data_IF_304289787350
#
_entry.id   IF_304289787350
#
_cell.length_a   1.000
_cell.length_b   1.000
_cell.length_c   1.000
_cell.angle_alpha   90.00
_cell.angle_beta   90.00
_cell.angle_gamma   90.00
#
_symmetry.space_group_name_H-M   'P 1'
#
loop_
_entity.id
_entity.type
_entity.pdbx_description
1 polymer ?
#
# COMPACT_ATOMS: atom_id res chain seq x y z
N UNK A 1 0.73 30.31 15.58
CA UNK A 1 0.43 31.03 13.89
C UNK A 1 -0.06 29.67 13.47
N UNK A 2 -1.45 28.70 13.02
CA UNK A 2 -1.77 27.77 12.81
C UNK A 2 -1.83 28.23 11.26
N UNK A 3 -0.94 28.30 10.27
CA UNK A 3 -0.75 28.14 8.76
C UNK A 3 -1.02 26.96 7.68
N UNK A 4 -1.56 26.00 8.52
CA UNK A 4 -1.91 24.29 7.51
C UNK A 4 -2.87 25.02 6.71
N UNK A 5 -3.16 26.12 6.02
CA UNK A 5 -4.09 26.11 5.01
C UNK A 5 -4.30 24.56 4.38
N UNK A 6 -5.27 23.73 4.88
CA UNK A 6 -5.77 22.91 3.77
C UNK A 6 -5.82 22.94 2.09
N UNK A 7 -4.85 22.78 1.53
CA UNK A 7 -4.36 23.16 -0.07
C UNK A 7 -5.78 23.38 -1.04
N UNK A 8 -6.32 22.07 -0.69
CA UNK A 8 -7.82 22.03 -1.01
C UNK A 8 -8.72 22.94 -1.07
N UNK A 9 -8.74 24.17 0.20
CA UNK A 9 -9.45 24.87 0.24
C UNK A 9 -9.11 26.15 -0.05
N UNK A 10 -7.44 26.46 -0.26
CA UNK A 10 -7.34 27.50 -0.98
C UNK A 10 -7.92 28.17 -2.31
N UNK A 11 -7.50 29.13 -2.69
CA UNK A 11 -7.87 29.99 -3.77
C UNK A 11 -7.22 29.13 -5.46
N UNK A 12 -6.01 28.52 -4.47
CA UNK A 12 -5.20 27.87 -5.40
C UNK A 12 -5.24 26.30 -6.16
N UNK A 13 -6.22 25.83 -5.35
CA UNK A 13 -6.62 24.45 -4.91
C UNK A 13 -6.98 24.08 -6.19
N UNK A 14 -7.55 24.19 -7.53
CA UNK A 14 -7.63 24.17 -8.71
C UNK A 14 -6.21 24.18 -9.94
N UNK A 15 -5.33 25.34 -9.55
CA UNK A 15 -3.93 25.08 -9.91
C UNK A 15 -2.94 24.16 -9.46
N UNK A 16 -3.44 23.70 -8.53
CA UNK A 16 -2.54 22.65 -7.36
C UNK A 16 -3.03 21.15 -7.86
N UNK A 17 -4.41 21.01 -8.00
CA UNK A 17 -5.14 19.99 -8.77
C UNK A 17 -4.34 19.92 -10.45
N UNK A 18 -4.63 21.06 -11.26
CA UNK A 18 -4.28 20.50 -12.42
C UNK A 18 -2.31 20.71 -12.64
N UNK A 19 -2.02 21.05 -11.02
CA UNK A 19 -0.05 20.32 -11.51
C UNK A 19 -0.27 18.98 -10.77
N UNK A 20 -0.87 18.59 -9.94
CA UNK A 20 -0.41 17.42 -9.36
C UNK A 20 -1.51 16.45 -10.86
N UNK A 21 -2.17 16.39 -11.61
CA UNK A 21 -2.33 16.14 -12.54
C UNK A 21 -1.54 16.28 -13.89
N UNK A 22 -0.73 17.03 -14.16
CA UNK A 22 0.13 16.99 -15.25
C UNK A 22 1.34 16.42 -14.59
N UNK A 23 1.72 15.97 -13.03
CA UNK A 23 3.22 15.31 -12.43
C UNK A 23 2.26 14.15 -13.02
N UNK A 24 1.12 13.16 -12.51
CA UNK A 24 1.07 12.10 -12.85
C UNK A 24 1.16 11.19 -14.03
N UNK A 25 1.06 12.30 -15.07
CA UNK A 25 1.59 11.56 -16.73
C UNK A 25 2.99 11.32 -16.65
N UNK A 26 3.74 11.88 -15.27
CA UNK A 26 5.16 11.61 -15.57
C UNK A 26 5.60 10.80 -14.80
N UNK A 27 4.40 9.63 -14.02
CA UNK A 27 5.02 9.13 -12.99
C UNK A 27 5.99 8.10 -13.41
N UNK A 28 7.17 7.28 -13.26
CA UNK A 28 8.11 6.05 -13.78
C UNK A 28 6.70 4.66 -13.78
N UNK A 29 6.50 4.57 -14.64
CA UNK A 29 6.39 3.23 -15.81
C UNK A 29 6.65 1.66 -14.23
N UNK A 30 5.49 1.00 -13.76
CA UNK A 30 5.53 0.21 -13.17
C UNK A 30 5.39 -1.07 -13.98
N UNK A 31 6.27 -2.26 -14.16
CA UNK A 31 6.17 -3.54 -14.77
C UNK A 31 5.65 -4.94 -13.40
N UNK A 32 5.90 -4.61 -12.63
CA UNK A 32 5.20 -5.77 -11.75
C UNK A 32 6.31 -7.15 -11.73
N UNK A 33 7.29 -7.37 -11.80
CA UNK A 33 8.29 -7.98 -12.49
C UNK A 33 9.04 -8.20 -11.59
N UNK A 34 9.15 -7.96 -10.10
CA UNK A 34 9.61 -7.77 -9.09
C UNK A 34 9.82 -9.28 -9.15
N UNK A 35 11.15 -10.18 -8.70
CA UNK A 35 10.74 -11.91 -7.93
C UNK A 35 10.40 -11.48 -6.33
N UNK A 36 9.97 -10.41 -5.44
CA UNK A 36 10.05 -10.46 -4.55
C UNK A 36 8.23 -9.93 -4.28
N UNK A 37 7.84 -10.29 -5.45
CA UNK A 37 6.45 -9.69 -5.55
C UNK A 37 5.10 -10.02 -4.51
N UNK A 38 5.64 -11.18 -3.91
CA UNK A 38 4.65 -12.01 -3.65
C UNK A 38 4.98 -11.55 -1.54
N UNK A 39 5.91 -10.79 -1.70
CA UNK A 39 6.22 -10.57 0.33
C UNK A 39 5.92 -8.96 0.27
N UNK A 40 5.18 -8.14 -1.16
CA UNK A 40 5.15 -6.85 -1.27
C UNK A 40 3.77 -6.49 -0.52
N UNK A 41 2.73 -7.79 -0.48
CA UNK A 41 1.34 -7.21 0.90
C UNK A 41 2.37 -6.93 2.23
N UNK A 42 3.05 -7.96 2.73
CA UNK A 42 3.57 -8.14 4.03
C UNK A 42 4.20 -6.65 4.32
N UNK A 43 5.08 -6.15 3.42
CA UNK A 43 5.99 -4.87 3.66
C UNK A 43 5.20 -3.78 3.46
N UNK A 44 4.02 -3.82 2.73
CA UNK A 44 3.00 -2.75 2.68
C UNK A 44 2.14 -2.69 4.01
N UNK A 45 2.01 -3.85 4.49
CA UNK A 45 1.46 -3.92 5.94
C UNK A 45 2.55 -3.65 6.84
N UNK A 46 3.44 -3.73 7.12
CA UNK A 46 5.04 -3.41 7.64
C UNK A 46 4.98 -1.98 7.99
N UNK A 47 4.92 -0.92 6.58
CA UNK A 47 4.68 0.12 6.52
C UNK A 47 3.75 0.84 7.35
N UNK A 48 2.24 0.19 7.00
CA UNK A 48 1.61 0.72 7.52
C UNK A 48 1.39 0.63 9.05
N UNK A 49 1.60 -0.50 9.65
CA UNK A 49 2.04 -1.07 11.01
C UNK A 49 2.74 0.44 11.69
N UNK A 50 3.33 0.73 10.97
CA UNK A 50 4.89 1.59 12.08
C UNK A 50 4.41 3.14 11.68
N UNK A 51 3.92 3.46 10.33
CA UNK A 51 3.19 4.51 9.94
C UNK A 51 2.26 4.91 11.00
N UNK A 52 1.19 3.93 11.01
CA UNK A 52 0.11 4.08 12.04
C UNK A 52 0.73 4.38 13.48
N UNK A 53 1.39 3.77 13.85
CA UNK A 53 2.43 3.91 15.14
C UNK A 53 2.33 5.17 15.47
N UNK A 54 3.11 5.95 14.55
CA UNK A 54 3.89 7.73 14.37
C UNK A 54 2.72 8.98 13.87
N UNK A 55 1.62 7.91 13.47
CA UNK A 55 0.74 9.00 12.98
C UNK A 55 0.97 9.88 11.66
N UNK A 56 1.54 9.05 10.64
CA UNK A 56 2.32 9.70 9.90
C UNK A 56 0.88 9.73 8.90
N UNK A 57 0.52 11.15 7.99
CA UNK A 57 0.07 11.11 6.94
C UNK A 57 -0.44 10.23 6.11
N UNK A 58 -1.44 10.31 4.91
CA UNK A 58 -1.55 9.26 3.74
C UNK A 58 -1.09 9.46 3.27
N UNK A 59 -0.39 10.53 2.63
CA UNK A 59 0.63 11.14 1.45
C UNK A 59 1.76 10.33 2.08
N UNK A 60 2.52 10.12 3.02
CA UNK A 60 3.78 9.91 3.56
C UNK A 60 3.85 8.73 3.69
N UNK A 61 2.34 7.85 3.84
CA UNK A 61 2.33 6.31 3.30
C UNK A 61 2.45 6.01 2.35
N UNK A 62 1.68 6.54 1.90
CA UNK A 62 1.46 5.82 0.05
C UNK A 62 2.34 6.53 -0.95
N UNK A 63 3.70 7.38 -0.38
CA UNK A 63 4.51 7.84 -1.10
C UNK A 63 5.53 6.71 -0.65
N UNK A 64 5.69 6.31 0.42
CA UNK A 64 6.60 4.91 1.05
C UNK A 64 6.69 4.20 0.60
N UNK A 65 5.17 3.24 -0.07
CA UNK A 65 4.79 2.29 -0.78
C UNK A 65 5.13 2.18 -2.11
N UNK A 66 4.43 3.25 -2.89
CA UNK A 66 5.15 3.48 -3.88
C UNK A 66 6.50 3.67 -4.54
N UNK A 67 7.26 3.90 -3.50
CA UNK A 67 9.01 4.26 -3.46
C UNK A 67 9.13 2.50 -3.49
N UNK A 68 8.73 2.02 -2.86
CA UNK A 68 8.96 0.37 -2.33
C UNK A 68 8.82 -0.33 -3.59
N UNK A 69 7.68 -0.20 -4.02
CA UNK A 69 7.45 -1.20 -5.43
C UNK A 69 8.51 -0.94 -6.78
N UNK A 70 8.49 0.73 -6.65
CA UNK A 70 9.17 0.85 -8.01
C UNK A 70 10.79 0.49 -7.85
N UNK A 71 11.10 0.75 -6.63
CA UNK A 71 12.06 0.11 -6.32
C UNK A 71 12.54 -1.61 -6.40
N UNK A 72 11.80 -1.99 -6.24
CA UNK A 72 11.88 -3.72 -6.21
C UNK A 72 11.85 -3.71 -7.50
N UNK A 73 10.85 -3.38 -8.26
CA UNK A 73 10.52 -3.37 -9.68
C UNK A 73 12.22 -3.46 -10.51
N UNK A 74 12.99 -2.85 -9.90
CA UNK A 74 13.76 -2.39 -10.58
C UNK A 74 15.25 -3.32 -9.88
N UNK A 75 15.36 -3.74 -8.88
CA UNK A 75 16.34 -4.79 -8.38
C UNK A 75 16.08 -5.68 -7.64
N UNK A 76 16.75 -6.44 -7.71
CA UNK A 76 16.62 -8.07 -6.73
C UNK A 76 17.58 -8.00 -5.85
N UNK A 77 16.50 -8.06 -4.23
CA UNK A 77 16.27 -8.00 -2.93
C UNK A 77 16.21 -8.81 -2.59
N UNK A 78 17.05 -9.04 -1.56
CA UNK A 78 16.88 -10.51 -0.34
C UNK A 78 16.11 -9.81 0.45
N UNK A 79 15.16 -10.95 1.29
CA UNK A 79 14.09 -10.49 1.99
C UNK A 79 14.41 -9.69 3.73
N UNK A 80 16.37 -9.93 4.34
CA UNK A 80 16.49 -9.21 4.95
C UNK A 80 16.51 -7.50 5.12
N UNK A 81 17.34 -7.64 3.35
CA UNK A 81 17.61 -6.01 2.89
C UNK A 81 16.19 -5.28 2.43
N UNK A 82 15.01 -6.15 2.64
CA UNK A 82 13.76 -5.60 1.99
C UNK A 82 13.21 -4.85 3.05
N UNK A 83 13.20 -5.21 4.28
CA UNK A 83 13.06 -4.69 5.38
C UNK A 83 13.49 -3.16 5.78
N UNK A 84 14.84 -3.35 5.64
CA UNK A 84 15.39 -1.83 5.69
C UNK A 84 15.16 -0.97 4.83
N UNK A 85 15.18 -1.29 3.05
CA UNK A 85 14.28 -0.84 2.28
C UNK A 85 12.78 -0.02 2.47
N UNK A 86 12.09 -1.02 2.76
CA UNK A 86 10.85 -0.11 3.52
C UNK A 86 10.64 0.75 4.26
N UNK A 87 11.45 0.24 5.33
CA UNK A 87 11.50 1.07 6.40
C UNK A 87 12.51 2.32 6.09
N UNK A 88 12.79 2.63 5.09
CA UNK A 88 14.06 3.80 4.76
C UNK A 88 13.34 4.33 3.76
N UNK A 89 12.27 3.61 2.96
CA UNK A 89 11.16 4.26 2.22
C UNK A 89 10.35 5.47 2.77
N UNK A 90 9.87 4.70 4.39
CA UNK A 90 8.92 5.25 4.28
C UNK A 90 8.84 6.27 5.61
N UNK A 91 11.07 6.58 5.79
CA UNK A 91 11.37 7.41 6.22
C UNK A 91 11.86 8.99 5.54
N UNK A 92 12.10 8.07 4.10
CA UNK A 92 12.41 8.86 3.26
C UNK A 92 11.38 9.71 2.55
N UNK A 93 9.93 9.62 2.50
CA UNK A 93 8.28 9.91 2.50
C UNK A 93 7.93 10.60 3.62
N UNK A 94 8.40 10.33 4.79
CA UNK A 94 8.17 11.22 6.11
C UNK A 94 9.07 12.16 6.16
N UNK A 95 10.23 12.53 5.67
CA UNK A 95 10.76 13.65 5.80
C UNK A 95 10.56 14.71 4.58
N UNK A 96 9.80 14.22 3.59
CA UNK A 96 9.49 14.49 2.12
C UNK A 96 7.74 15.33 2.60
N UNK A 97 6.80 14.27 3.12
CA UNK A 97 5.87 14.75 3.30
C UNK A 97 5.25 15.57 4.67
N UNK A 98 6.13 15.42 5.87
CA UNK A 98 5.91 15.90 7.07
C UNK A 98 6.32 16.81 7.63
N UNK A 99 6.30 17.39 8.66
CA UNK A 99 6.89 18.22 9.59
C UNK A 99 7.75 17.67 9.96
N UNK A 100 9.31 18.57 10.18
CA UNK A 100 10.23 17.88 10.71
C UNK A 100 9.71 16.70 12.39
N UNK A 101 9.36 17.98 12.83
CA UNK A 101 8.73 16.95 14.52
C UNK A 101 8.16 15.75 14.15
N UNK A 102 7.61 15.67 12.99
CA UNK A 102 6.92 14.32 13.12
C UNK A 102 7.46 12.91 12.96
N UNK A 103 8.56 13.81 12.12
CA UNK A 103 9.21 12.76 11.25
C UNK A 103 9.73 11.41 11.83
N UNK A 104 9.88 10.23 12.25
CA UNK A 104 10.46 9.13 13.00
C UNK A 104 11.82 9.11 13.61
N UNK A 105 12.37 9.29 14.32
CA UNK A 105 14.01 8.89 14.78
C UNK A 105 14.65 7.62 14.76
N UNK A 106 15.36 7.00 14.83
CA UNK A 106 16.22 6.21 14.38
C UNK A 106 16.03 5.31 16.13
N UNK A 107 16.24 6.33 16.82
CA UNK A 107 15.67 5.35 18.19
C UNK A 107 14.43 4.74 18.03
N UNK A 108 13.42 5.80 18.05
CA UNK A 108 12.50 5.61 18.08
C UNK A 108 11.80 4.28 17.11
N UNK A 109 11.83 4.56 15.85
CA UNK A 109 11.40 2.87 14.78
C UNK A 109 12.53 1.86 16.01
N UNK A 110 13.54 1.70 16.03
CA UNK A 110 14.33 0.47 16.62
C UNK A 110 13.65 0.33 18.26
N UNK A 111 12.59 0.98 18.93
CA UNK A 111 11.89 0.44 20.08
C UNK A 111 10.72 0.05 20.05
N UNK A 112 10.58 0.33 18.48
CA UNK A 112 9.25 -0.93 18.82
C UNK A 112 9.03 -2.47 18.37
N UNK A 113 7.93 -3.01 18.75
CA UNK A 113 7.85 -4.23 19.43
C UNK A 113 7.81 -5.12 17.70
N UNK A 114 7.22 -4.51 16.51
CA UNK A 114 8.23 -5.26 15.46
C UNK A 114 8.91 -5.53 15.21
N UNK A 115 9.92 -4.09 15.69
CA UNK A 115 11.65 -4.24 15.33
C UNK A 115 12.12 -5.59 15.78
N UNK A 116 11.84 -5.89 17.05
CA UNK A 116 12.17 -7.28 17.90
C UNK A 116 11.78 -8.13 17.38
N UNK A 117 10.35 -8.26 17.42
CA UNK A 117 9.87 -9.24 16.59
C UNK A 117 10.46 -10.20 15.73
N UNK A 118 10.97 -8.85 14.99
CA UNK A 118 11.94 -9.51 13.16
C UNK A 118 13.61 -9.34 13.55
N UNK A 119 13.38 -9.30 15.14
CA UNK A 119 15.31 -9.78 15.51
C UNK A 119 15.97 -8.22 14.40
N UNK A 120 15.43 -7.18 13.87
CA UNK A 120 15.92 -6.11 13.08
C UNK A 120 16.47 -4.85 13.94
N UNK A 121 17.69 -4.61 14.02
CA UNK A 121 18.31 -3.39 14.03
C UNK A 121 18.84 -2.49 13.48
N UNK A 122 18.10 -1.31 12.81
CA UNK A 122 18.59 -0.47 12.12
C UNK A 122 20.17 0.37 12.85
N UNK A 123 20.33 0.29 12.10
CA UNK A 123 22.04 1.15 12.38
C UNK A 123 21.65 3.02 11.33
N UNK A 124 22.11 3.98 11.84
CA UNK A 124 22.47 4.67 11.38
C UNK A 124 22.97 4.45 10.33
N UNK A 125 24.65 3.82 9.66
CA UNK A 125 25.35 3.52 8.83
C UNK A 125 24.39 3.08 8.03
N UNK A 126 23.63 1.75 7.70
CA UNK A 126 23.14 1.81 7.26
C UNK A 126 21.58 2.36 6.56
N UNK A 127 20.96 2.66 7.41
CA UNK A 127 20.01 4.07 6.79
C UNK A 127 20.68 4.38 5.82
N UNK A 128 21.29 5.16 6.40
CA UNK A 128 21.85 6.51 5.45
C UNK A 128 22.02 5.85 4.09
N UNK A 129 22.82 4.87 3.99
CA UNK A 129 23.47 4.51 3.15
C UNK A 129 21.88 3.90 1.85
N UNK A 130 21.20 2.97 2.54
CA UNK A 130 19.88 3.12 2.02
C UNK A 130 18.83 4.32 1.28
N UNK A 131 18.95 5.35 1.98
CA UNK A 131 18.00 6.61 2.10
C UNK A 131 19.03 7.11 0.66
N UNK A 132 20.32 7.20 0.72
CA UNK A 132 21.03 7.92 -0.29
C UNK A 132 20.96 6.71 -1.58
N UNK A 133 20.84 5.45 -1.64
CA UNK A 133 20.45 4.36 -2.92
C UNK A 133 18.97 4.82 -3.15
N UNK A 134 17.87 5.31 -2.55
CA UNK A 134 17.14 4.88 -2.70
C UNK A 134 16.52 6.61 -3.48
N UNK A 135 17.43 7.98 -3.09
CA UNK A 135 17.23 9.15 -3.63
C UNK A 135 18.35 9.26 -5.03
N UNK A 136 18.98 8.81 -5.20
CA UNK A 136 20.06 8.01 -6.23
C UNK A 136 19.41 7.45 -7.51
N UNK A 137 18.20 6.18 -6.71
CA UNK A 137 17.42 5.83 -7.92
C UNK A 137 16.24 6.88 -8.45
N UNK A 138 15.74 7.37 -7.67
CA UNK A 138 14.54 8.17 -8.02
C UNK A 138 15.47 9.44 -8.79
N UNK A 139 16.67 9.91 -8.92
CA UNK A 139 17.13 10.88 -9.14
C UNK A 139 17.19 12.21 -8.78
N UNK A 140 16.73 11.79 -7.09
CA UNK A 140 16.47 13.37 -6.35
C UNK A 140 14.95 13.79 -6.16
N UNK A 141 13.97 12.84 -6.78
CA UNK A 141 12.15 13.39 -7.48
C UNK A 141 11.57 12.94 -6.82
N UNK A 142 11.23 12.93 -5.66
CA UNK A 142 10.08 12.42 -4.86
C UNK A 142 8.87 13.51 -4.95
N UNK A 143 8.63 14.05 -5.94
CA UNK A 143 7.50 14.70 -6.35
C UNK A 143 6.61 13.89 -7.33
N UNK A 144 6.43 12.89 -6.45
CA UNK A 144 5.79 11.62 -7.16
C UNK A 144 4.21 11.26 -6.65
N UNK A 145 3.09 12.34 -7.06
CA UNK A 145 1.65 11.98 -6.47
C UNK A 145 1.02 11.03 -6.59
N UNK A 146 0.66 10.56 -5.43
CA UNK A 146 -0.78 9.23 -5.23
C UNK A 146 -1.52 9.55 -4.75
N UNK A 147 -2.86 8.79 -4.82
CA UNK A 147 -4.08 9.09 -4.55
C UNK A 147 -4.36 9.24 -3.42
N UNK A 148 -3.66 9.42 -2.57
CA UNK A 148 -3.69 10.28 -0.85
C UNK A 148 -3.44 11.62 -1.53
N UNK A 149 -2.56 12.00 -2.27
CA UNK A 149 -2.27 13.80 -2.77
C UNK A 149 -3.82 13.90 -3.28
N UNK A 150 -4.86 13.35 -4.01
CA UNK A 150 -5.79 14.01 -4.53
C UNK A 150 -7.49 13.92 -3.63
N UNK A 151 -6.92 12.83 -2.83
CA UNK A 151 -8.47 12.20 -2.06
C UNK A 151 -9.40 13.75 -1.13
N UNK A 152 -8.52 14.46 -0.54
CA UNK A 152 -9.43 15.53 0.19
C UNK A 152 -9.66 16.76 -1.05
N UNK A 153 -9.43 16.97 -1.63
CA UNK A 153 -9.48 17.64 -2.49
C UNK A 153 -11.29 17.58 -3.44
N UNK A 154 -11.11 15.71 -3.38
CA UNK A 154 -12.20 15.50 -4.36
C UNK A 154 -13.64 15.11 -3.30
N UNK A 155 -13.19 15.01 -1.53
CA UNK A 155 -14.07 14.77 -0.50
C UNK A 155 -14.61 16.07 -0.19
N UNK A 156 -13.97 17.57 -0.65
CA UNK A 156 -14.33 18.74 0.16
C UNK A 156 -15.86 19.05 -1.19
N UNK A 157 -15.81 18.24 -2.07
CA UNK A 157 -17.41 18.21 -3.03
C UNK A 157 -17.96 16.81 -3.13
N UNK A 158 -17.34 16.16 -2.37
CA UNK A 158 -17.64 14.38 -2.42
C UNK A 158 -19.41 14.57 -1.95
N UNK A 159 -20.07 15.02 -0.68
CA UNK A 159 -21.69 14.93 -0.62
C UNK A 159 -21.83 16.63 -0.63
N UNK A 160 -23.22 16.63 -1.05
CA UNK A 160 -23.72 17.64 -0.84
C UNK A 160 -25.05 17.93 -0.33
N UNK A 161 -25.85 18.88 0.41
CA UNK A 161 -27.46 19.11 0.85
C UNK A 161 -28.17 18.49 -0.38
N UNK A 162 -28.02 18.45 -1.35
CA UNK A 162 -28.83 17.85 -2.17
C UNK A 162 -29.21 16.14 -2.42
N UNK A 163 -27.94 16.09 -1.72
CA UNK A 163 -27.43 14.65 -2.19
C UNK A 163 -29.00 13.55 -1.20
N UNK A 164 -29.44 12.33 -1.56
CA UNK A 164 -30.19 11.42 -0.98
C UNK A 164 -29.50 10.72 -0.37
N UNK A 165 -29.93 10.15 1.12
CA UNK A 165 -29.45 8.95 1.56
C UNK A 165 -30.65 7.60 1.63
N UNK A 166 -30.46 6.20 0.70
CA UNK A 166 -31.50 5.55 0.56
C UNK A 166 -32.40 6.15 0.21
N UNK A 167 -32.04 6.87 -1.01
CA UNK A 167 -33.66 7.95 -1.86
C UNK A 167 -34.05 9.09 -1.10
N UNK A 168 -33.76 9.20 0.37
CA UNK A 168 -34.41 10.28 1.15
C UNK A 168 -33.82 11.36 1.74
N UNK A 169 -34.32 12.76 2.03
CA UNK A 169 -33.05 13.78 2.44
C UNK A 169 -31.90 13.17 3.17
N UNK A 170 -31.04 13.70 2.96
CA UNK A 170 -30.01 13.47 4.53
C UNK A 170 -30.28 14.35 5.32
N UNK A 171 -30.05 12.99 6.70
CA UNK A 171 -31.01 13.88 8.17
C UNK A 171 -29.81 14.71 8.32
N UNK A 172 -28.39 14.68 8.49
CA UNK A 172 -27.20 14.97 8.94
C UNK A 172 -26.16 15.11 7.63
N UNK A 173 -25.67 16.47 7.10
CA UNK A 173 -24.73 16.71 6.18
C UNK A 173 -23.27 16.73 6.93
N UNK A 174 -23.20 16.97 8.03
CA UNK A 174 -21.46 16.48 8.68
C UNK A 174 -21.80 14.99 9.04
N UNK A 175 -22.33 14.48 9.46
CA UNK A 175 -22.55 13.04 9.78
C UNK A 175 -22.03 12.14 8.50
N UNK A 176 -22.62 12.91 7.67
CA UNK A 176 -22.38 12.28 6.12
C UNK A 176 -21.15 12.30 5.82
N UNK A 177 -20.99 13.44 5.69
CA UNK A 177 -18.94 13.96 4.95
C UNK A 177 -18.25 13.03 6.28
N UNK A 178 -18.15 12.85 7.63
CA UNK A 178 -17.69 12.02 8.37
C UNK A 178 -17.75 10.66 8.10
N UNK A 179 -18.48 9.89 7.96
CA UNK A 179 -18.20 8.56 7.25
C UNK A 179 -17.91 8.58 5.81
N UNK A 180 -18.15 9.67 4.87
CA UNK A 180 -17.41 9.37 3.53
C UNK A 180 -15.63 9.83 3.81
N UNK A 181 -15.28 10.46 4.67
CA UNK A 181 -14.14 10.33 4.67
C UNK A 181 -13.50 9.35 5.55
N UNK A 182 -13.84 8.42 6.28
CA UNK A 182 -13.94 7.48 6.85
C UNK A 182 -13.98 6.24 5.84
N UNK A 183 -14.58 6.22 5.24
CA UNK A 183 -14.89 4.93 3.96
C UNK A 183 -13.58 5.05 2.96
N UNK A 184 -13.64 6.97 2.56
CA UNK A 184 -12.69 6.81 1.18
C UNK A 184 -10.99 6.56 1.98
N UNK A 185 -10.97 6.86 3.30
CA UNK A 185 -9.39 6.31 4.12
C UNK A 185 -9.14 5.01 3.98
N UNK A 186 -10.44 4.44 4.25
CA UNK A 186 -10.33 2.92 4.39
C UNK A 186 -10.29 2.21 2.80
N UNK A 187 -10.71 2.68 2.04
CA UNK A 187 -10.62 2.63 0.68
C UNK A 187 -9.15 3.20 -0.04
N UNK A 188 -8.98 3.62 0.60
CA UNK A 188 -6.94 4.21 0.34
C UNK A 188 -6.07 3.23 0.77
N UNK A 189 -6.56 2.52 2.10
CA UNK A 189 -5.44 1.73 2.33
C UNK A 189 -5.67 0.65 2.11
N UNK A 190 -7.21 -0.31 1.25
CA UNK A 190 -7.44 -0.85 0.50
C UNK A 190 -6.82 -1.06 -0.92
N UNK A 191 -6.69 0.03 -1.26
CA UNK A 191 -5.91 0.20 -2.74
C UNK A 191 -4.43 -0.01 -2.67
N UNK A 192 -3.98 0.36 -1.16
CA UNK A 192 -2.53 0.36 -0.67
C UNK A 192 -1.97 -0.91 -0.64
N UNK A 193 -2.93 -2.18 -0.98
CA UNK A 193 -2.72 -3.33 -0.50
C UNK A 193 -2.66 -4.38 -1.99
N UNK A 194 -2.88 -3.85 -2.87
CA UNK A 194 -2.88 -4.54 -3.80
C UNK A 194 -2.03 -3.92 -5.54
N UNK A 195 -1.02 -4.12 -5.69
CA UNK A 195 -0.06 -3.54 -6.40
C UNK A 195 -0.67 -3.10 -8.09
N UNK A 196 -1.95 -3.97 -8.30
CA UNK A 196 -2.37 -3.63 -9.38
C UNK A 196 -3.16 -2.45 -9.37
N UNK A 197 -3.54 -1.78 -8.31
CA UNK A 197 -3.99 -0.67 -8.65
C UNK A 197 -2.95 0.60 -9.22
N UNK A 198 -1.38 -0.34 -9.16
CA UNK A 198 -0.44 0.90 -9.55
C UNK A 198 -0.82 1.11 -10.88
N UNK A 199 -1.48 0.37 -11.79
CA UNK A 199 -1.98 0.35 -13.28
C UNK A 199 -3.23 1.55 -13.20
N UNK A 200 -3.43 2.52 -12.27
CA UNK A 200 -4.56 3.36 -12.68
C UNK A 200 -3.52 4.66 -12.01
N UNK A 201 -4.36 5.82 -12.59
CA UNK A 201 -3.49 6.45 -12.91
C UNK A 201 -4.14 7.23 -11.02
N UNK A 202 -3.33 8.12 -9.94
CA UNK A 202 -3.20 8.16 -8.60
C UNK A 202 -4.66 9.14 -8.33
N UNK A 203 -5.03 9.74 -9.62
CA UNK A 203 -6.01 10.78 -9.67
C UNK A 203 -7.36 9.91 -9.49
N UNK A 204 -7.39 8.48 -10.66
CA UNK A 204 -8.21 7.69 -10.90
C UNK A 204 -8.88 6.87 -9.30
N UNK A 205 -8.04 6.73 -9.35
CA UNK A 205 -7.73 5.62 -7.53
C UNK A 205 -8.57 6.64 -6.85
N UNK A 206 -8.16 7.34 -6.47
CA UNK A 206 -8.74 8.91 -5.41
C UNK A 206 -10.13 8.87 -5.76
N UNK A 207 -10.53 8.99 -7.07
CA UNK A 207 -12.02 9.15 -7.57
C UNK A 207 -12.95 7.80 -7.33
N UNK A 208 -12.26 6.81 -7.53
CA UNK A 208 -12.86 5.41 -7.22
C UNK A 208 -12.78 4.87 -5.84
N UNK A 209 -12.25 5.56 -5.39
CA UNK A 209 -12.34 5.61 -3.53
C UNK A 209 -13.49 6.48 -3.08
N UNK A 210 -13.35 7.54 -3.97
CA UNK A 210 -14.72 8.49 -3.69
C UNK A 210 -16.39 7.78 -4.06
N UNK A 211 -16.15 7.35 -5.11
CA UNK A 211 -17.45 6.73 -6.06
C UNK A 211 -17.94 5.56 -4.78
N UNK A 212 -16.95 4.73 -4.62
CA UNK A 212 -16.87 3.41 -3.76
C UNK A 212 -17.73 3.54 -2.41
N UNK A 213 -16.70 4.55 -1.41
CA UNK A 213 -17.52 5.07 -0.25
C UNK A 213 -19.30 5.89 -0.79
N UNK A 214 -19.28 6.43 -1.57
CA UNK A 214 -20.87 6.86 -2.02
C UNK A 214 -21.41 5.80 -2.48
N UNK A 215 -21.12 4.76 -3.04
CA UNK A 215 -21.79 3.39 -3.21
C UNK A 215 -22.07 2.86 -1.76
N UNK A 216 -21.32 2.69 -1.16
CA UNK A 216 -21.32 1.98 0.44
C UNK A 216 -22.12 2.43 1.29
N UNK A 217 -22.29 3.99 1.12
CA UNK A 217 -23.16 4.99 2.13
C UNK A 217 -24.65 5.56 1.26
N UNK A 218 -24.90 4.26 0.30
CA UNK A 218 -26.20 4.70 -0.45
C UNK A 218 -26.49 6.10 -0.99
N UNK A 219 -25.49 6.72 -1.55
CA UNK A 219 -25.92 8.10 -1.57
C UNK A 219 -26.05 8.29 -2.96
N UNK A 220 -27.18 8.85 -3.69
CA UNK A 220 -27.75 9.34 -4.85
C UNK A 220 -27.68 10.46 -4.97
N UNK A 221 -27.63 11.43 -6.17
CA UNK A 221 -26.87 10.30 -7.21
C UNK A 221 -25.89 9.47 -7.03
N UNK A 222 -25.29 8.70 -7.00
CA UNK A 222 -23.98 7.83 -6.92
C UNK A 222 -22.72 8.29 -7.72
N UNK A 223 -22.79 8.95 -8.76
CA UNK A 223 -21.90 10.15 -9.46
C UNK A 223 -22.38 11.23 -10.14
N UNK A 224 -22.28 12.26 -8.62
CA UNK A 224 -23.08 13.19 -9.47
C UNK A 224 -22.15 14.20 -10.04
N UNK A 225 -23.07 14.91 -11.03
CA UNK A 225 -22.03 16.12 -12.09
C UNK A 225 -21.03 16.68 -11.47
N UNK A 226 -20.93 17.38 -10.25
CA UNK A 226 -20.07 18.35 -9.53
C UNK A 226 -18.69 17.54 -9.49
N UNK A 227 -19.09 16.09 -9.31
CA UNK A 227 -17.60 14.91 -9.21
C UNK A 227 -17.03 15.06 -10.57
N UNK A 228 -18.10 14.25 -11.49
CA UNK A 228 -17.38 14.19 -12.76
C UNK A 228 -17.06 15.54 -13.63
N UNK A 229 -17.66 17.02 -13.41
CA UNK A 229 -16.68 18.32 -13.61
C UNK A 229 -15.11 18.09 -13.30
N UNK A 230 -15.52 18.17 -11.90
CA UNK A 230 -14.45 18.20 -11.09
C UNK A 230 -12.84 17.08 -11.76
N UNK A 231 -13.31 15.77 -12.01
CA UNK A 231 -11.97 14.96 -11.49
C UNK A 231 -11.82 14.80 -13.12
N UNK A 232 -13.04 15.40 -14.63
CA UNK A 232 -13.16 14.44 -15.66
C UNK A 232 -13.33 13.61 -16.29
N UNK A 233 -13.86 11.96 -14.72
CA UNK A 233 -13.90 11.19 -15.03
C UNK A 233 -15.02 10.81 -15.27
N UNK A 234 -16.12 9.94 -16.15
CA UNK A 234 -16.79 9.48 -16.90
C UNK A 234 -17.47 8.19 -15.63
N UNK A 235 -18.15 7.56 -15.40
CA UNK A 235 -18.28 6.56 -14.57
C UNK A 235 -18.15 5.39 -15.06
N UNK A 236 -17.82 5.43 -16.32
CA UNK A 236 -17.51 3.88 -17.43
C UNK A 236 -16.43 3.64 -17.17
N UNK A 237 -15.17 4.87 -16.92
CA UNK A 237 -13.50 4.63 -16.80
C UNK A 237 -13.64 4.72 -15.81
N UNK A 238 -14.62 4.70 -14.73
CA UNK A 238 -14.03 4.36 -13.13
C UNK A 238 -14.42 2.93 -12.41
N UNK A 239 -15.52 2.50 -13.46
CA UNK A 239 -15.80 1.04 -13.05
C UNK A 239 -14.84 0.03 -12.40
N UNK A 240 -14.20 -0.42 -13.67
CA UNK A 240 -12.85 -1.39 -13.52
C UNK A 240 -12.49 -1.10 -11.81
N UNK A 241 -11.98 0.49 -11.65
CA UNK A 241 -11.15 0.23 -10.20
C UNK A 241 -12.29 0.32 -9.29
N UNK A 242 -13.43 0.80 -9.09
CA UNK A 242 -14.57 0.68 -8.04
C UNK A 242 -15.00 -0.91 -8.07
N UNK A 243 -14.94 -1.48 -9.16
CA UNK A 243 -15.02 -3.08 -8.34
C UNK A 243 -14.38 -3.36 -7.99
N UNK A 244 -12.76 -3.59 -8.44
CA UNK A 244 -12.29 -3.94 -7.87
C UNK A 244 -12.11 -3.02 -5.78
N UNK A 245 -12.22 -2.16 -5.53
CA UNK A 245 -12.13 -2.00 -4.51
C UNK A 245 -13.70 -2.28 -3.80
N UNK A 246 -14.30 -2.35 -4.08
CA UNK A 246 -15.63 -3.13 -3.97
C UNK A 246 -15.77 -4.35 -3.36
N UNK A 247 -14.99 -5.38 -4.76
CA UNK A 247 -14.63 -6.80 -4.20
C UNK A 247 -13.74 -7.49 -2.63
N UNK A 248 -12.43 -6.19 -2.77
CA UNK A 248 -11.62 -5.91 -1.68
C UNK A 248 -12.74 -5.96 -0.25
N UNK A 249 -13.33 -5.22 -0.11
CA UNK A 249 -14.24 -4.64 0.74
C UNK A 249 -15.18 -5.73 1.10
N UNK A 250 -15.93 -6.55 0.37
CA UNK A 250 -16.57 -7.28 0.44
C UNK A 250 -16.10 -9.04 1.00
N UNK A 251 -15.28 -8.89 0.90
CA UNK A 251 -13.85 -10.01 1.31
C UNK A 251 -13.76 -9.45 2.59
N UNK A 252 -13.13 -8.42 3.02
CA UNK A 252 -13.47 -8.03 4.73
C UNK A 252 -14.13 -8.20 5.40
N UNK A 253 -15.54 -7.70 4.61
CA UNK A 253 -16.21 -7.84 5.45
C UNK A 253 -16.68 -9.42 5.77
N UNK A 254 -16.37 -10.33 4.39
CA UNK A 254 -16.32 -11.74 5.15
C UNK A 254 -16.06 -12.05 6.35
N UNK A 255 -14.76 -11.83 5.93
CA UNK A 255 -13.97 -12.53 7.03
C UNK A 255 -13.84 -11.92 8.68
N UNK A 256 -14.56 -10.32 7.98
CA UNK A 256 -14.94 -10.13 9.61
C UNK A 256 -15.97 -10.77 10.43
N UNK A 257 -16.65 -11.63 9.46
CA UNK A 257 -18.10 -12.17 10.37
C UNK A 257 -17.46 -13.48 10.13
N UNK A 258 -16.74 -14.21 9.75
CA UNK A 258 -16.24 -15.50 10.53
C UNK A 258 -15.34 -15.05 11.52
N UNK A 259 -14.41 -13.97 11.70
CA UNK A 259 -14.11 -13.94 13.14
C UNK A 259 -14.88 -14.31 14.46
N UNK A 260 -16.19 -13.38 14.15
CA UNK A 260 -17.19 -13.32 14.95
C UNK A 260 -17.48 -14.59 15.17
N UNK A 261 -17.96 -14.98 14.08
CA UNK A 261 -18.43 -16.84 14.38
C UNK A 261 -17.81 -17.55 15.01
N UNK A 262 -16.67 -17.77 14.95
CA UNK A 262 -15.65 -18.81 15.40
C UNK A 262 -15.32 -18.05 17.03
N UNK A 263 -15.65 -17.09 17.62
CA UNK A 263 -15.63 -16.45 19.31
C UNK A 263 -16.41 -16.54 19.67
N UNK A 264 -17.96 -16.90 18.87
CA UNK A 264 -19.18 -17.11 19.47
C UNK A 264 -19.20 -18.77 19.84
N UNK A 265 -18.73 -19.45 19.06
CA UNK A 265 -18.30 -21.00 19.53
C UNK A 265 -17.70 -21.07 20.04
N UNK A 266 -16.27 -20.03 20.69
CA UNK A 266 -15.88 -20.56 21.71
C UNK A 266 -15.92 -20.33 23.22
N UNK A 267 -17.13 -19.48 23.20
CA UNK A 267 -17.63 -18.99 24.48
C UNK A 267 -19.05 -20.14 24.47
N UNK A 268 -18.87 -20.86 24.30
CA UNK A 268 -20.00 -22.01 24.35
C UNK A 268 -19.59 -23.23 25.09
N UNK A 269 -18.07 -23.37 24.96
CA UNK A 269 -17.70 -24.35 25.79
C UNK A 269 -17.35 -24.03 27.46
N UNK A 270 -17.63 -22.78 27.86
CA UNK A 270 -17.50 -22.65 29.08
C UNK A 270 -18.39 -22.04 30.24
N UNK A 271 -19.39 -22.45 30.10
CA UNK A 271 -20.88 -22.23 30.38
C UNK A 271 -21.19 -24.10 31.04
N UNK A 272 -20.75 -24.36 31.87
CA UNK A 272 -21.10 -25.51 33.37
C UNK A 272 -20.21 -25.41 34.60
N UNK A 273 -20.51 -24.18 35.65
CA UNK A 273 -20.40 -24.77 37.11
C UNK A 273 -21.26 -23.38 37.13
N UNK A 274 -22.12 -23.48 38.02
CA UNK A 274 -22.69 -22.93 39.21
C UNK A 274 -22.40 -23.40 40.63
N UNK A 275 -22.69 -22.32 41.26
CA UNK A 275 -24.01 -22.02 42.30
C UNK A 275 -24.44 -20.75 42.61
N UNK A 276 -25.21 -20.16 42.54
CA UNK A 276 -26.30 -19.56 43.59
C UNK A 276 -25.83 -18.08 44.12
N UNK A 277 -27.27 -17.58 44.60
CA UNK A 277 -27.11 -16.18 44.24
C UNK A 277 -27.67 -14.87 45.44
N UNK A 278 -27.62 -13.67 45.44
CA UNK A 278 -28.25 -12.73 46.09
C UNK A 278 -28.17 -11.54 45.35
N UNK A 279 -29.28 -10.89 46.02
CA UNK A 279 -29.59 -9.65 44.78
C UNK A 279 -28.87 -8.67 45.14
N UNK A 280 -29.33 -7.77 43.94
CA UNK A 280 -29.52 -6.57 44.00
C UNK A 280 -29.34 -4.87 42.72
N UNK A 281 -30.41 -5.10 42.78
CA UNK A 281 -30.32 -3.18 41.99
C UNK A 281 -29.98 -2.73 40.48
N UNK A 282 -31.12 -2.31 39.99
CA UNK A 282 -30.94 -2.06 39.15
C UNK A 282 -30.67 -0.23 39.06
N UNK A 283 -29.99 -0.34 37.44
CA UNK A 283 -29.72 0.80 37.02
C UNK A 283 -30.23 1.28 35.48
N UNK A 284 -31.15 1.75 35.16
CA UNK A 284 -31.66 2.17 33.35
C UNK A 284 -30.50 2.73 32.88
N UNK A 285 -29.77 2.16 32.05
CA UNK A 285 -28.69 2.73 31.02
C UNK A 285 -29.03 2.60 29.43
N UNK A 286 -29.41 3.76 28.51
CA UNK A 286 -30.11 4.04 27.34
C UNK A 286 -28.91 3.42 26.61
N UNK A 287 -29.58 2.35 25.66
CA UNK A 287 -28.87 2.08 24.28
C UNK A 287 -28.28 2.81 23.28
N UNK A 288 -27.32 2.72 23.03
CA UNK A 288 -26.26 3.81 21.78
C UNK A 288 -25.76 2.56 21.26
N UNK A 289 -25.73 1.83 19.70
CA UNK A 289 -25.26 1.08 19.16
C UNK A 289 -23.86 1.18 19.09
N UNK A 290 -23.17 -0.17 19.30
CA UNK A 290 -21.50 0.06 19.93
C UNK A 290 -20.73 -0.27 18.42
N UNK A 291 -21.31 0.18 17.17
CA UNK A 291 -20.73 -0.18 15.85
C UNK A 291 -19.67 0.53 15.63
N UNK A 292 -18.78 1.08 16.09
CA UNK A 292 -17.62 1.74 15.75
C UNK A 292 -16.27 1.85 16.13
N UNK A 293 -15.92 0.61 17.50
CA UNK A 293 -15.12 0.98 18.79
C UNK A 293 -13.97 -0.11 18.24
N UNK A 294 -14.37 -1.00 16.96
CA UNK A 294 -13.36 -2.14 17.15
C UNK A 294 -12.56 -2.11 16.07
N UNK A 295 -12.69 -1.05 15.26
CA UNK A 295 -11.52 -0.72 14.15
C UNK A 295 -10.29 -0.63 14.69
N UNK A 296 -9.09 -1.28 15.64
CA UNK A 296 -7.64 -1.63 15.73
C UNK A 296 -7.64 -3.19 15.08
N UNK A 297 -6.66 -2.76 14.34
CA UNK A 297 -6.44 -4.27 13.79
C UNK A 297 -5.34 -5.24 14.56
N UNK A 298 -5.71 -5.94 16.14
CA UNK A 298 -5.30 -6.69 16.14
C UNK A 298 -4.16 -7.76 15.74
N UNK A 299 -3.35 -7.33 15.09
CA UNK A 299 -2.75 -8.86 14.10
C UNK A 299 -2.09 -10.06 14.65
N UNK A 300 -2.50 -10.68 15.46
CA UNK A 300 -2.00 -11.88 15.88
C UNK A 300 -1.71 -12.83 14.81
N UNK A 301 -0.20 -13.05 14.82
CA UNK A 301 0.45 -14.24 13.95
C UNK A 301 0.47 -15.24 15.10
N UNK A 302 -0.32 -16.46 14.39
CA UNK A 302 0.01 -17.60 14.71
C UNK A 302 0.96 -18.43 13.89
N UNK A 303 2.13 -19.04 14.24
CA UNK A 303 3.47 -19.74 13.52
C UNK A 303 2.63 -21.29 14.17
N UNK A 304 2.29 -21.96 13.20
CA UNK A 304 2.14 -23.27 13.52
C UNK A 304 3.21 -23.86 12.79
N UNK A 305 3.90 -24.36 14.42
CA UNK A 305 5.15 -24.82 14.22
C UNK A 305 4.65 -26.53 14.05
N UNK A 306 4.81 -27.53 13.23
CA UNK A 306 4.59 -28.80 13.26
C UNK A 306 6.20 -29.57 13.98
N UNK A 307 6.02 -30.11 14.68
CA UNK A 307 7.19 -30.52 15.42
C UNK A 307 6.02 -32.69 15.01
N UNK A 308 7.21 -32.89 14.51
CA UNK A 308 7.21 -34.54 14.44
C UNK A 308 8.55 -34.83 15.10
N UNK A 309 8.63 -34.89 15.79
CA UNK A 309 9.44 -36.31 17.02
C UNK A 309 9.36 -37.74 16.43
N UNK A 310 10.71 -38.12 15.65
CA UNK A 310 11.03 -39.52 15.76
C UNK A 310 10.79 -41.03 15.74
N UNK A 311 11.63 -41.33 14.88
CA UNK A 311 12.05 -43.05 14.51
C UNK A 311 13.20 -43.00 14.27
N UNK A 312 14.30 -43.86 15.20
CA UNK A 312 15.54 -44.56 15.01
C UNK A 312 15.94 -45.33 13.66
N UNK A 313 17.30 -45.22 13.34
CA UNK A 313 18.27 -46.01 12.91
C UNK A 313 17.68 -47.37 12.13
N UNK A 314 18.76 -47.82 10.27
CA UNK A 314 19.69 -48.64 10.03
C UNK A 314 20.31 -48.35 9.08
N UNK A 315 21.49 -48.04 8.97
CA UNK A 315 22.89 -48.74 7.83
C UNK A 315 22.92 -48.64 6.65
N UNK A 316 23.15 -47.86 5.94
CA UNK A 316 23.99 -48.39 4.93
C UNK A 316 23.83 -48.99 3.85
N UNK A 317 23.94 -48.19 2.11
CA UNK A 317 24.79 -48.87 1.66
C UNK A 317 24.52 -48.42 0.36
N UNK A 318 25.72 -47.94 -0.85
CA UNK A 318 25.95 -47.67 -2.33
C UNK A 318 25.03 -48.05 -3.22
N UNK A 319 24.46 -47.65 -4.33
CA UNK A 319 24.84 -47.98 -5.39
C UNK A 319 24.60 -47.07 -6.77
N UNK A 320 25.03 -47.21 -7.70
CA UNK A 320 25.03 -46.42 -9.20
C UNK A 320 24.70 -46.79 -9.56
N UNK A 321 24.32 -46.32 -10.95
CA UNK A 321 24.26 -46.84 -12.34
C UNK A 321 23.08 -46.66 -13.20
N UNK A 322 22.23 -45.65 -13.96
CA UNK A 322 22.14 -46.41 -15.70
C UNK A 322 20.95 -46.16 -16.34
N UNK A 323 20.59 -45.55 -16.81
CA UNK A 323 19.62 -45.90 -18.26
C UNK A 323 19.72 -46.63 -18.51
N UNK A 324 18.39 -47.41 -19.49
CA UNK A 324 18.57 -46.87 -21.14
C UNK A 324 17.51 -46.69 -21.66
N UNK A 325 17.84 -46.47 -23.21
CA UNK A 325 16.17 -45.69 -24.21
C UNK A 325 15.34 -46.72 -24.43
N UNK A 326 14.17 -46.18 -25.19
CA UNK A 326 13.55 -46.40 -26.52
C UNK A 326 12.56 -47.63 -26.37
N UNK A 327 11.25 -47.03 -26.90
CA UNK A 327 10.75 -47.23 -28.13
C UNK A 327 9.14 -46.80 -28.12
N UNK A 328 9.19 -46.14 -29.61
CA UNK A 328 7.84 -46.04 -30.29
C UNK A 328 7.06 -47.06 -31.12
N UNK A 329 6.26 -47.43 -31.66
CA UNK A 329 5.70 -46.94 -32.93
C UNK A 329 4.06 -46.39 -33.35
N UNK A 330 3.96 -45.40 -33.76
CA UNK A 330 3.19 -45.93 -35.40
C UNK A 330 2.17 -46.21 -35.75
N UNK A 331 0.90 -45.97 -36.04
CA UNK A 331 0.80 -44.51 -36.91
C UNK A 331 -0.81 -45.12 -37.38
N UNK A 332 -1.64 -44.54 -37.45
CA UNK A 332 -2.18 -44.02 -39.21
C UNK A 332 -2.83 -42.64 -39.22
N UNK A 333 -2.83 -41.54 -39.92
CA UNK A 333 -3.21 -41.81 -41.26
C UNK A 333 -4.70 -40.97 -41.75
N UNK A 334 -4.80 -39.58 -41.98
CA UNK A 334 -4.78 -39.92 -43.88
C UNK A 334 -5.38 -37.78 -42.72
N UNK A 335 -4.58 -37.04 -44.59
CA UNK A 335 -4.94 -36.57 -45.53
C UNK A 335 -5.85 -35.39 -45.71
N UNK A 336 -5.64 -34.40 -46.09
CA UNK A 336 -5.20 -33.87 -46.79
C UNK A 336 -4.44 -32.71 -47.51
N UNK A 337 -3.61 -32.24 -48.46
CA UNK A 337 -2.74 -31.59 -48.81
C UNK A 337 -3.62 -30.60 -49.30
N UNK A 338 -2.50 -29.11 -49.72
CA UNK A 338 -1.51 -28.68 -50.35
C UNK A 338 -0.96 -27.70 -50.95
N UNK A 339 0.54 -27.46 -50.39
CA UNK A 339 1.43 -26.76 -51.47
C UNK A 339 0.84 -25.07 -51.27
N UNK A 340 1.85 -24.18 -51.05
CA UNK A 340 3.50 -24.21 -50.97
C UNK A 340 4.35 -23.35 -51.44
N UNK A 341 5.65 -23.43 -50.88
CA UNK A 341 6.69 -22.35 -51.29
C UNK A 341 6.66 -21.28 -50.05
N UNK A 342 8.40 -20.81 -49.58
CA UNK A 342 9.55 -21.90 -49.74
C UNK A 342 10.33 -20.45 -49.10
N UNK A 343 11.79 -21.10 -48.57
CA UNK A 343 13.00 -21.02 -47.92
C UNK A 343 13.20 -19.94 -46.64
N UNK A 344 13.68 -21.12 -45.93
CA UNK A 344 15.17 -21.16 -45.03
C UNK A 344 15.78 -19.67 -44.67
N UNK A 345 16.29 -19.60 -43.25
CA UNK A 345 16.91 -19.01 -42.88
C UNK A 345 17.55 -19.56 -41.61
N UNK A 346 18.87 -19.75 -41.33
CA UNK A 346 19.27 -20.59 -39.88
C UNK A 346 19.21 -19.71 -39.36
N UNK A 347 19.18 -20.79 -37.55
CA UNK A 347 19.35 -20.84 -36.24
C UNK A 347 20.89 -20.43 -36.19
N UNK A 348 21.60 -19.43 -36.02
CA UNK A 348 22.93 -19.23 -35.09
C UNK A 348 21.94 -19.28 -33.56
N UNK A 349 22.48 -20.41 -32.68
CA UNK A 349 22.40 -20.19 -31.03
C UNK A 349 24.18 -19.62 -30.72
N UNK A 350 24.25 -18.32 -29.76
CA UNK A 350 25.34 -18.23 -29.59
C UNK A 350 25.08 -18.10 -27.86
N UNK A 351 25.52 -18.65 -27.47
CA UNK A 351 25.64 -18.79 -25.39
C UNK A 351 26.85 -17.70 -25.35
N UNK A 352 26.70 -16.64 -24.53
CA UNK A 352 27.50 -15.78 -24.47
C UNK A 352 27.40 -15.89 -22.19
N UNK A 353 28.47 -16.38 -21.39
CA UNK A 353 28.51 -15.84 -20.18
C UNK A 353 28.99 -14.65 -19.70
N UNK A 354 27.85 -13.72 -19.14
CA UNK A 354 28.13 -13.00 -18.56
C UNK A 354 28.66 -13.04 -16.67
N UNK A 355 30.05 -13.34 -16.52
CA UNK A 355 30.61 -13.35 -15.36
C UNK A 355 30.32 -11.61 -14.43
N UNK A 356 29.85 -12.14 -13.57
CA UNK A 356 29.31 -11.11 -12.50
C UNK A 356 30.81 -10.84 -11.46
N UNK A 357 31.58 -9.77 -11.51
CA UNK A 357 32.23 -9.16 -10.52
C UNK A 357 31.97 -8.30 -9.84
N UNK A 358 32.21 -8.51 -8.51
CA UNK A 358 31.48 -7.72 -7.71
C UNK A 358 33.01 -6.61 -7.16
N UNK A 359 33.15 -5.47 -7.76
CA UNK A 359 34.12 -4.55 -7.27
C UNK A 359 33.65 -3.39 -7.21
N UNK A 360 33.29 -2.74 -6.26
CA UNK A 360 33.55 -1.07 -5.70
C UNK A 360 33.50 -0.99 -4.06
N UNK A 361 35.40 -1.13 -3.49
CA UNK A 361 35.72 -0.64 -2.72
C UNK A 361 35.81 0.74 -2.93
N UNK A 362 34.93 1.92 -2.10
CA UNK A 362 35.80 2.86 -2.11
C UNK A 362 36.06 3.53 -0.80
N UNK A 363 37.09 3.48 -0.74
CA UNK A 363 38.25 3.82 0.72
C UNK A 363 37.73 5.11 0.63
N UNK A 364 36.94 5.79 1.60
CA UNK A 364 37.29 7.33 2.17
C UNK A 364 37.34 7.23 3.69
N UNK A 365 38.64 8.15 3.82
CA UNK A 365 38.95 8.36 5.17
C UNK A 365 39.49 9.83 4.83
N UNK A 366 38.86 11.12 5.74
CA UNK A 366 39.19 12.00 6.20
C UNK A 366 37.86 13.11 6.23
N UNK A 367 37.80 13.09 7.94
CA UNK A 367 37.67 14.84 8.69
C UNK A 367 36.65 14.99 8.22
N UNK A 368 35.81 15.28 9.42
CA UNK A 368 34.66 15.73 9.85
C UNK A 368 34.63 17.35 10.16
N UNK A 369 34.32 18.09 9.52
CA UNK A 369 34.41 19.30 10.20
C UNK A 369 33.11 19.82 10.18
N UNK A 370 32.17 20.29 11.38
CA UNK A 370 31.15 21.10 11.64
C UNK A 370 31.30 22.37 10.52
N UNK A 371 29.56 22.45 9.70
CA UNK A 371 28.78 23.55 10.36
C UNK A 371 27.74 23.02 9.71
N UNK A 372 26.61 23.39 10.85
CA UNK A 372 25.21 23.81 10.58
C UNK A 372 24.70 24.48 9.46
N UNK A 373 23.73 24.13 9.28
CA UNK A 373 22.64 25.54 8.91
C UNK A 373 22.70 25.24 6.97
N UNK A 374 21.27 25.47 6.55
CA UNK A 374 20.92 25.78 5.60
C UNK A 374 20.10 24.73 4.37
N UNK A 375 19.35 24.16 4.41
CA UNK A 375 18.18 23.49 2.97
C UNK A 375 16.85 23.88 3.74
N UNK A 376 16.28 25.28 3.87
CA UNK A 376 14.58 25.06 4.52
C UNK A 376 14.50 26.95 3.52
N UNK A 377 13.87 26.94 2.31
CA UNK A 377 13.69 28.08 2.03
C UNK A 377 13.80 28.34 0.02
N UNK A 378 13.22 27.67 -0.35
CA UNK A 378 12.72 28.18 -1.76
C UNK A 378 11.09 28.11 -2.37
N UNK A 379 9.99 28.65 -1.62
CA UNK A 379 9.05 28.75 -1.55
C UNK A 379 8.79 30.26 -1.73
N UNK A 380 9.20 31.48 -1.76
CA UNK A 380 8.31 32.53 -1.40
C UNK A 380 9.35 33.59 -2.53
N UNK A 381 9.02 33.40 -3.22
CA UNK A 381 9.69 34.92 -4.30
C UNK A 381 8.68 34.45 -5.35
N UNK A 382 7.27 35.50 -5.47
CA UNK A 382 6.90 35.56 -6.31
C UNK A 382 5.38 36.44 -5.89
N UNK A 383 5.52 37.45 -5.50
CA UNK A 383 5.26 38.40 -5.23
C UNK A 383 4.96 40.18 -4.25
N UNK A 384 5.74 40.35 -4.76
CA UNK A 384 5.88 41.93 -4.73
C UNK A 384 6.50 42.62 -5.70
N UNK A 385 5.85 43.46 -6.33
CA UNK A 385 6.13 44.14 -7.27
C UNK A 385 4.70 44.70 -8.46
N UNK A 386 4.07 44.81 -7.86
CA UNK A 386 3.06 45.91 -8.72
C UNK A 386 1.90 46.25 -7.98
N UNK A 387 2.24 48.13 -7.63
CA UNK A 387 1.47 49.15 -7.25
C UNK A 387 2.07 50.22 -6.84
N UNK A 388 2.59 51.08 -7.01
CA UNK A 388 1.85 52.57 -6.95
C UNK A 388 0.59 52.99 -7.00
#
# INVERSE_FOLDING_TARGET
MELEAQWWTGQLAADIHQALRYKELKLPSYKGQSPQLHLRRYFADLIAIVSNRFRLCPAARHLAVYLLDLFMDRYDISVQQLHVVALSCLLLASKFEEKEDSVPKLEQLNSLGCMTNMNLVLTKQNLLHMELLLLETFQWNLCLPTAAHFIDYYLSIAVHETDLHDGWPMVCLEKTKLYMAKYADYFLEVSLQDHAFLNYAPSLVATACVASSRIILRLSPTWPTRLHHLTAYSWDFLVPCIERLLIAHDNDVKEANKQKGQHAQSAQHTVFQSPAPTPQQASVQQHIPQYLQAHQPSLHYHHQTSEQQNCQQILSANHTASYPLQTCPAALQSSVQARGHGQTGAAMSLAVPLEVKPCISVSYNRSYQKKSNWIGNQYRSSSRDCKK
#
